data_IF_788158376363
#
_entry.id   IF_788158376363
#
_cell.length_a   1.000
_cell.length_b   1.000
_cell.length_c   1.000
_cell.angle_alpha   90.00
_cell.angle_beta   90.00
_cell.angle_gamma   90.00
#
_symmetry.space_group_name_H-M   'P 1'
#
loop_
_entity.id
_entity.type
_entity.pdbx_description
1 polymer ?
#
# COMPACT_ATOMS: atom_id res chain seq x y z
N UNK A 1 18.09 -21.51 10.74
CA UNK A 1 18.33 -19.99 10.30
C UNK A 1 17.56 -19.80 8.76
N UNK A 2 16.52 -18.24 8.96
CA UNK A 2 16.43 -17.82 7.60
C UNK A 2 16.97 -16.80 7.10
N UNK A 3 17.39 -16.81 5.63
CA UNK A 3 17.82 -15.86 4.84
C UNK A 3 17.03 -14.43 4.80
N UNK A 4 16.11 -14.27 5.30
CA UNK A 4 15.24 -13.27 5.58
C UNK A 4 14.04 -13.52 6.27
N UNK A 5 13.79 -12.30 7.04
CA UNK A 5 12.95 -12.31 8.02
C UNK A 5 11.93 -10.90 8.18
N UNK A 6 11.04 -11.05 8.28
CA UNK A 6 10.06 -9.72 7.59
C UNK A 6 8.76 -9.83 9.00
N UNK A 7 8.74 -8.44 9.70
CA UNK A 7 8.22 -8.33 10.43
C UNK A 7 6.67 -7.60 10.38
N UNK A 8 5.84 -7.82 10.70
CA UNK A 8 4.84 -7.20 10.00
C UNK A 8 4.16 -8.29 8.62
N UNK A 9 2.38 -8.58 8.91
CA UNK A 9 1.86 -9.12 7.61
C UNK A 9 0.84 -7.69 6.96
N UNK A 10 0.98 -6.90 7.20
CA UNK A 10 -0.51 -5.57 6.92
C UNK A 10 0.34 -5.67 5.35
N UNK A 11 -0.20 -4.87 4.34
CA UNK A 11 -0.08 -5.09 2.95
C UNK A 11 1.44 -4.64 2.50
N UNK A 12 2.34 -4.03 3.19
CA UNK A 12 3.61 -3.92 3.27
C UNK A 12 4.58 -4.89 3.30
N UNK A 13 4.74 -5.70 4.11
CA UNK A 13 5.39 -6.71 4.70
C UNK A 13 4.79 -7.76 3.57
N UNK A 14 3.58 -8.42 3.25
CA UNK A 14 2.64 -8.96 2.71
C UNK A 14 3.23 -8.91 1.09
N UNK A 15 3.22 -7.92 0.22
CA UNK A 15 4.18 -7.42 -1.11
C UNK A 15 5.46 -7.33 -0.80
N UNK A 16 6.12 -7.29 0.21
CA UNK A 16 7.15 -7.13 0.62
C UNK A 16 8.06 -9.39 0.44
N UNK A 17 6.92 -9.89 1.01
CA UNK A 17 7.20 -11.01 1.25
C UNK A 17 6.80 -11.52 -0.42
N UNK A 18 5.74 -11.73 -1.26
CA UNK A 18 5.67 -11.79 -2.67
C UNK A 18 6.67 -11.52 -3.43
N UNK A 19 7.50 -10.29 -3.44
CA UNK A 19 8.59 -10.24 -4.25
C UNK A 19 10.08 -10.51 -4.04
N UNK A 20 9.95 -11.04 -2.61
CA UNK A 20 11.19 -12.29 -1.74
C UNK A 20 11.18 -13.40 -2.37
N UNK A 21 9.56 -14.06 -2.50
CA UNK A 21 9.27 -15.65 -3.13
C UNK A 21 9.58 -16.00 -4.46
N UNK A 22 10.12 -14.72 -5.17
CA UNK A 22 10.28 -14.78 -6.26
C UNK A 22 11.92 -15.68 -6.60
N UNK A 23 12.84 -15.40 -5.28
CA UNK A 23 14.22 -15.86 -5.01
C UNK A 23 14.14 -17.30 -4.40
N UNK A 24 15.24 -17.85 -4.41
CA UNK A 24 14.97 -19.16 -3.83
C UNK A 24 16.10 -18.81 -2.09
N UNK A 25 15.26 -18.12 -1.83
CA UNK A 25 15.58 -17.84 -0.03
C UNK A 25 14.00 -18.73 0.88
N UNK A 26 15.43 -19.10 1.83
CA UNK A 26 14.31 -19.77 3.17
C UNK A 26 13.49 -17.84 4.17
N UNK A 27 12.50 -17.77 3.66
CA UNK A 27 12.30 -16.37 4.18
C UNK A 27 10.48 -17.00 4.74
N UNK A 28 10.34 -16.29 6.00
CA UNK A 28 9.09 -16.06 6.57
C UNK A 28 8.76 -14.74 7.15
N UNK A 29 7.62 -14.63 7.56
CA UNK A 29 6.94 -13.12 8.02
C UNK A 29 6.38 -13.85 9.09
N UNK A 30 6.69 -12.82 9.93
CA UNK A 30 5.95 -12.46 11.87
C UNK A 30 5.03 -11.86 11.61
N UNK A 31 4.22 -12.28 12.12
CA UNK A 31 2.87 -11.34 12.46
C UNK A 31 2.29 -11.34 13.72
N UNK A 32 1.92 -10.39 14.75
CA UNK A 32 2.00 -10.56 16.31
C UNK A 32 0.34 -10.96 16.06
N UNK A 33 -0.86 -9.99 15.28
CA UNK A 33 -1.84 -10.65 15.23
C UNK A 33 -2.86 -12.51 14.45
N UNK A 34 -3.78 -12.41 14.64
CA UNK A 34 -4.53 -13.79 14.34
C UNK A 34 -4.15 -14.26 12.72
N UNK A 35 -4.30 -12.84 12.20
CA UNK A 35 -4.38 -12.85 10.11
C UNK A 35 -3.46 -11.87 9.91
N UNK A 36 -3.34 -11.93 8.91
CA UNK A 36 -3.18 -10.62 7.73
C UNK A 36 -4.15 -9.72 7.83
N UNK A 37 -3.13 -8.54 7.50
CA UNK A 37 -4.24 -7.30 7.43
C UNK A 37 -5.09 -6.70 8.60
N UNK A 38 -4.31 -7.50 9.83
CA UNK A 38 -5.39 -7.20 10.68
C UNK A 38 -4.84 -5.58 11.09
N UNK A 39 -4.18 -4.52 10.88
CA UNK A 39 -3.76 -3.22 11.13
C UNK A 39 -4.53 -2.42 10.26
N UNK A 40 -3.65 -1.28 10.17
CA UNK A 40 -3.86 -0.03 9.67
C UNK A 40 -4.01 -0.48 7.83
N UNK A 41 -3.70 -1.99 7.36
CA UNK A 41 -4.06 -2.25 5.93
C UNK A 41 -5.73 -2.42 5.93
N UNK A 42 -6.13 -2.85 6.82
CA UNK A 42 -7.95 -2.78 6.50
C UNK A 42 -8.25 -1.61 7.11
N UNK A 43 -7.91 -0.67 7.53
CA UNK A 43 -8.87 0.86 8.19
C UNK A 43 -8.09 1.75 7.37
N UNK A 44 -8.28 1.78 6.22
CA UNK A 44 -8.02 2.89 5.28
C UNK A 44 -9.02 3.35 4.59
N UNK A 45 -9.01 4.02 3.32
CA UNK A 45 -9.84 5.08 2.48
C UNK A 45 -9.94 4.05 1.22
N UNK A 46 -9.02 3.00 0.81
CA UNK A 46 -8.84 1.83 -0.24
C UNK A 46 -8.77 2.85 -1.26
N UNK A 47 -7.92 4.25 -1.21
CA UNK A 47 -7.52 4.86 -2.33
C UNK A 47 -6.26 4.22 -3.00
N UNK A 48 -6.10 4.41 -4.51
CA UNK A 48 -4.88 4.09 -5.12
C UNK A 48 -4.72 5.03 -5.80
N UNK A 49 -3.87 5.98 -4.57
CA UNK A 49 -3.56 7.18 -5.06
C UNK A 49 -2.96 7.44 -6.41
N UNK A 50 -3.25 9.26 -6.99
CA UNK A 50 -2.87 9.36 -8.54
C UNK A 50 -1.18 9.59 -8.55
N UNK A 51 -0.76 10.23 -7.35
CA UNK A 51 0.69 10.60 -7.17
C UNK A 51 0.44 12.10 -7.20
N UNK A 52 -0.42 13.09 -7.39
CA UNK A 52 -0.09 14.47 -7.61
C UNK A 52 -0.19 15.14 -6.36
N UNK A 53 -0.17 14.32 -4.84
CA UNK A 53 -0.08 15.48 -3.83
C UNK A 53 1.62 15.24 -3.05
N UNK A 54 1.79 14.45 -3.11
CA UNK A 54 3.16 14.06 -2.89
C UNK A 54 4.37 14.90 -3.40
N UNK A 55 4.91 15.88 -2.69
CA UNK A 55 6.09 16.75 -3.35
C UNK A 55 7.22 16.56 -4.02
N UNK A 56 7.17 16.80 -5.38
CA UNK A 56 7.83 16.42 -6.37
C UNK A 56 9.74 16.43 -5.95
N UNK A 57 10.38 15.11 -6.08
CA UNK A 57 11.45 15.21 -6.24
C UNK A 57 12.12 14.02 -4.89
N UNK A 58 11.19 14.20 -4.16
CA UNK A 58 10.95 13.23 -3.11
C UNK A 58 10.58 11.36 -4.05
N UNK A 59 11.09 10.53 -2.46
CA UNK A 59 10.63 8.81 -2.72
C UNK A 59 9.30 8.74 -2.67
N UNK A 60 8.10 9.60 -1.92
CA UNK A 60 7.18 9.25 -2.20
C UNK A 60 6.57 9.75 -3.35
N UNK A 61 6.93 10.83 -3.63
CA UNK A 61 6.13 11.22 -5.03
C UNK A 61 6.21 9.82 -6.27
N UNK A 62 7.80 9.36 -5.86
CA UNK A 62 8.68 9.04 -7.22
C UNK A 62 7.58 6.96 -7.38
N UNK A 63 7.62 6.73 -5.81
CA UNK A 63 7.17 5.51 -5.64
C UNK A 63 5.50 5.75 -5.69
N UNK A 64 4.66 6.53 -5.42
CA UNK A 64 3.69 6.59 -5.70
C UNK A 64 2.93 6.21 -7.04
N UNK A 65 2.93 6.94 -7.62
CA UNK A 65 3.21 7.42 -9.49
C UNK A 65 3.68 5.51 -10.10
N UNK A 66 4.34 5.53 -9.32
CA UNK A 66 5.43 3.79 -9.88
C UNK A 66 4.42 2.52 -9.38
N UNK A 67 3.79 2.62 -8.12
CA UNK A 67 2.98 1.80 -7.57
C UNK A 67 1.74 1.99 -8.15
N UNK A 68 0.83 3.07 -8.74
CA UNK A 68 -0.27 3.12 -9.31
C UNK A 68 -0.22 2.71 -10.44
N UNK A 69 1.20 2.51 -11.26
CA UNK A 69 1.37 2.35 -12.66
C UNK A 69 1.13 0.41 -12.75
N UNK A 70 1.62 -0.03 -11.19
CA UNK A 70 1.65 -1.21 -11.49
C UNK A 70 0.28 -1.73 -10.72
N UNK A 71 -0.82 -1.83 -10.86
CA UNK A 71 -1.88 -1.67 -9.44
C UNK A 71 -2.69 -2.69 -10.68
N UNK A 72 -3.12 -2.06 -12.01
CA UNK A 72 -4.36 -3.15 -12.96
C UNK A 72 -3.33 -4.32 -13.65
N UNK A 73 -2.00 -4.53 -13.55
CA UNK A 73 -1.43 -6.59 -13.39
C UNK A 73 -1.44 -6.59 -12.08
N UNK A 74 -1.01 -5.60 -11.04
CA UNK A 74 -1.08 -6.54 -9.89
C UNK A 74 -2.54 -7.47 -9.54
N UNK A 75 -3.74 -6.49 -9.60
CA UNK A 75 -5.13 -6.61 -9.50
C UNK A 75 -5.26 -8.05 -10.61
N UNK A 76 -5.18 -7.68 -11.85
CA UNK A 76 -4.68 -9.39 -12.54
C UNK A 76 -4.30 -10.27 -11.98
N UNK A 77 -3.02 -10.17 -12.06
CA UNK A 77 -2.61 -11.66 -11.19
C UNK A 77 -2.17 -12.04 -10.27
N UNK A 78 -3.53 -11.46 -9.36
CA UNK A 78 -4.08 -11.79 -7.99
C UNK A 78 -5.50 -12.11 -8.04
N UNK A 79 -6.31 -11.38 -8.74
CA UNK A 79 -7.30 -11.86 -8.74
C UNK A 79 -8.23 -10.59 -7.84
N UNK A 80 -7.70 -9.01 -7.48
CA UNK A 80 -7.95 -8.28 -6.88
C UNK A 80 -9.12 -7.55 -7.15
N UNK A 81 -10.51 -7.36 -6.54
CA UNK A 81 -11.07 -6.49 -6.99
C UNK A 81 -10.48 -4.90 -6.94
N UNK A 82 -10.38 -4.44 -8.04
CA UNK A 82 -9.84 -2.91 -8.49
C UNK A 82 -10.56 -2.09 -9.32
N UNK A 83 -10.62 -1.07 -9.26
CA UNK A 83 -11.74 -0.16 -9.97
C UNK A 83 -10.75 1.61 -9.93
N UNK A 84 -10.46 1.60 -11.74
CA UNK A 84 -10.02 2.98 -11.77
C UNK A 84 -10.89 3.89 -12.15
N UNK A 85 -11.42 4.26 -11.21
CA UNK A 85 -13.01 5.23 -11.55
C UNK A 85 -12.03 6.54 -11.12
N UNK A 86 -11.00 6.99 -10.93
CA UNK A 86 -10.45 8.43 -10.72
C UNK A 86 -10.45 8.75 -9.31
N UNK A 87 -10.17 10.01 -9.20
CA UNK A 87 -10.05 10.75 -7.89
C UNK A 87 -10.58 12.51 -8.48
N UNK A 88 -11.30 12.84 -7.84
CA UNK A 88 -11.53 14.53 -7.45
C UNK A 88 -11.18 15.01 -6.29
N UNK A 89 -10.67 15.93 -6.32
CA UNK A 89 -9.69 17.34 -5.40
C UNK A 89 -11.14 18.08 -5.50
N UNK A 90 -12.08 18.52 -5.05
CA UNK A 90 -13.16 19.41 -5.23
C UNK A 90 -12.50 20.77 -4.71
N UNK A 91 -13.11 21.93 -5.15
CA UNK A 91 -12.91 22.88 -4.58
C UNK A 91 -14.28 23.83 -4.07
N UNK A 92 -14.96 23.86 -3.22
CA UNK A 92 -16.04 24.61 -2.93
C UNK A 92 -16.25 26.19 -3.11
N UNK A 93 -17.36 26.95 -2.66
CA UNK A 93 -17.63 28.85 -3.69
C UNK A 93 -16.59 29.42 -2.17
N UNK A 94 -16.35 28.73 -1.04
CA UNK A 94 -15.68 29.33 -0.15
C UNK A 94 -13.67 29.05 -0.16
N UNK A 95 -13.56 28.29 -1.28
CA UNK A 95 -12.07 28.21 -1.17
C UNK A 95 -11.44 28.75 -2.70
N UNK A 96 -10.15 28.90 -2.27
CA UNK A 96 -9.30 29.57 -3.38
C UNK A 96 -9.17 28.05 -4.48
N UNK A 97 -9.98 28.34 -5.63
CA UNK A 97 -9.20 27.56 -6.51
C UNK A 97 -8.02 27.07 -7.28
N UNK A 98 -6.58 28.23 -6.58
CA UNK A 98 -5.42 28.08 -6.67
C UNK A 98 -4.52 27.33 -6.15
N UNK A 99 -5.08 26.05 -5.31
CA UNK A 99 -4.85 25.30 -4.06
C UNK A 99 -5.46 24.25 -5.40
N UNK A 100 -5.86 23.96 -6.28
CA UNK A 100 -5.75 23.17 -7.34
C UNK A 100 -4.71 23.23 -8.05
N UNK A 101 -4.42 24.81 -8.80
CA UNK A 101 -3.37 24.73 -9.86
C UNK A 101 -2.19 24.18 -9.34
N UNK A 102 -1.71 24.70 -7.75
CA UNK A 102 -0.74 24.26 -6.85
C UNK A 102 -0.33 22.64 -7.22
N UNK A 103 -2.15 21.87 -6.81
CA UNK A 103 -1.70 20.19 -6.94
C UNK A 103 -1.32 19.70 -8.63
N UNK A 104 -2.30 20.50 -9.45
CA UNK A 104 -1.83 20.35 -11.08
C UNK A 104 -0.54 20.19 -11.19
N UNK A 105 0.29 21.17 -11.16
CA UNK A 105 1.72 21.91 -11.38
C UNK A 105 2.41 20.06 -10.67
N UNK A 106 2.00 20.04 -9.42
CA UNK A 106 2.88 19.34 -9.32
C UNK A 106 2.59 17.88 -9.26
N UNK A 107 1.75 17.66 -9.64
CA UNK A 107 1.37 16.22 -10.04
C UNK A 107 1.85 16.24 -11.43
N UNK A 108 1.82 17.00 -12.39
CA UNK A 108 2.93 16.90 -14.04
C UNK A 108 4.15 16.72 -13.38
N UNK A 109 4.80 17.52 -12.74
CA UNK A 109 6.11 17.44 -12.38
C UNK A 109 6.44 15.87 -11.75
N UNK A 110 5.41 15.20 -10.79
CA UNK A 110 5.33 13.97 -10.83
C UNK A 110 5.10 12.83 -11.77
N UNK A 111 4.99 12.93 -12.80
CA UNK A 111 4.22 12.46 -14.10
C UNK A 111 3.15 11.60 -14.01
N UNK A 112 2.35 12.40 -13.13
CA UNK A 112 0.76 11.85 -12.91
C UNK A 112 0.45 12.06 -14.37
N UNK A 113 -0.20 11.26 -15.23
CA UNK A 113 -1.12 11.17 -16.17
C UNK A 113 -2.91 11.78 -16.20
N UNK A 114 -3.01 12.87 -17.28
CA UNK A 114 -4.16 13.05 -17.75
C UNK A 114 -4.80 13.37 -16.82
N UNK A 115 -4.25 14.70 -15.88
CA UNK A 115 -4.67 15.61 -14.65
C UNK A 115 -5.30 16.76 -15.49
N UNK A 116 -6.41 17.06 -15.05
CA UNK A 116 -7.33 17.90 -15.63
C UNK A 116 -8.38 18.94 -15.00
N UNK A 117 -8.32 20.34 -14.84
CA UNK A 117 -8.94 21.22 -13.81
C UNK A 117 -10.64 20.98 -14.40
N UNK A 118 -11.62 20.45 -13.76
CA UNK A 118 -12.88 20.63 -14.37
C UNK A 118 -13.55 22.01 -13.76
N UNK A 119 -14.57 22.14 -14.83
CA UNK A 119 -15.54 22.86 -14.10
C UNK A 119 -16.78 22.16 -13.65
N UNK A 120 -17.54 23.36 -13.09
CA UNK A 120 -18.87 22.53 -12.62
C UNK A 120 -19.71 21.51 -13.53
N UNK A 121 -19.84 22.21 -14.90
CA UNK A 121 -20.86 21.26 -15.99
C UNK A 121 -19.50 20.08 -16.26
N UNK A 122 -18.46 20.00 -16.37
CA UNK A 122 -18.08 18.90 -16.58
C UNK A 122 -18.01 17.87 -14.92
N UNK A 123 -18.16 18.29 -13.89
CA UNK A 123 -18.11 17.74 -13.25
C UNK A 123 -19.32 16.79 -12.63
N UNK A 124 -20.43 17.90 -12.81
CA UNK A 124 -21.84 17.17 -13.17
C UNK A 124 -21.91 15.76 -13.53
N UNK A 125 -21.47 15.65 -14.95
CA UNK A 125 -21.91 14.94 -16.46
C UNK A 125 -20.59 13.36 -15.12
N UNK A 126 -19.54 13.87 -14.11
CA UNK A 126 -18.85 12.78 -13.64
C UNK A 126 -19.73 12.43 -12.51
N UNK A 127 -19.75 13.21 -11.73
CA UNK A 127 -20.70 13.10 -10.03
C UNK A 127 -21.75 13.90 -10.07
N UNK A 128 -22.90 13.67 -10.35
CA UNK A 128 -24.47 14.34 -10.20
C UNK A 128 -24.66 14.34 -8.92
N UNK A 129 -23.94 13.91 -7.95
CA UNK A 129 -24.66 14.11 -6.78
C UNK A 129 -23.62 14.93 -5.64
N UNK A 130 -22.80 15.73 -6.47
CA UNK A 130 -22.21 16.54 -5.65
C UNK A 130 -22.65 17.57 -5.34
N UNK A 131 -22.12 18.50 -4.01
CA UNK A 131 -23.16 19.49 -3.55
C UNK A 131 -22.84 20.84 -4.35
N UNK A 132 -23.98 21.58 -4.43
CA UNK A 132 -23.97 22.70 -5.14
C UNK A 132 -23.01 23.42 -5.02
N UNK A 133 -22.44 23.74 -3.89
CA UNK A 133 -21.42 24.82 -3.64
C UNK A 133 -20.20 24.14 -4.52
N UNK A 134 -19.81 22.88 -4.74
CA UNK A 134 -18.95 22.58 -5.37
C UNK A 134 -18.61 23.34 -6.82
N UNK A 135 -17.81 24.05 -7.21
CA UNK A 135 -17.55 25.00 -8.32
C UNK A 135 -16.44 24.22 -9.13
N UNK A 136 -15.41 23.92 -9.07
CA UNK A 136 -14.51 23.20 -9.47
C UNK A 136 -13.72 21.97 -8.76
N UNK A 137 -12.98 21.16 -9.54
CA UNK A 137 -12.21 20.02 -9.37
C UNK A 137 -10.87 19.92 -10.23
N UNK A 138 -10.25 19.03 -8.76
CA UNK A 138 -9.08 18.68 -9.85
C UNK A 138 -9.04 16.76 -10.42
N UNK A 139 -9.29 16.52 -11.67
CA UNK A 139 -9.46 15.06 -11.90
C UNK A 139 -8.17 14.47 -12.55
N UNK A 140 -8.13 13.54 -11.32
CA UNK A 140 -6.75 12.28 -11.96
C UNK A 140 -7.18 11.28 -12.01
N UNK A 141 -7.53 11.05 -13.68
CA UNK A 141 -8.35 9.79 -14.31
C UNK A 141 -7.19 8.44 -13.78
N UNK A 142 -6.32 8.41 -13.34
CA UNK A 142 -5.53 6.80 -12.86
C UNK A 142 -5.66 7.09 -11.31
N UNK A 143 -6.27 7.87 -10.36
CA UNK A 143 -6.90 7.50 -9.65
C UNK A 143 -7.49 6.23 -9.09
N UNK A 144 -7.74 5.42 -7.96
CA UNK A 144 -9.11 3.99 -8.08
C UNK A 144 -8.90 4.12 -6.90
N UNK A 145 -9.67 2.85 -6.64
CA UNK A 145 -10.39 2.18 -5.23
C UNK A 145 -10.05 0.19 -5.58
N UNK A 146 -9.08 0.42 -4.37
CA UNK A 146 -8.56 -1.24 -4.26
C UNK A 146 -9.85 -2.06 -3.03
N UNK A 147 -9.75 -3.12 -3.08
CA UNK A 147 -10.25 -4.02 -2.02
C UNK A 147 -8.75 -4.37 -0.99
N UNK A 148 -9.04 -3.35 0.48
CA UNK A 148 -7.41 -3.39 0.92
C UNK A 148 -7.06 -4.98 1.64
N UNK A 149 -8.24 -5.59 1.56
CA UNK A 149 -8.32 -6.80 2.79
C UNK A 149 -7.66 -7.92 1.04
N UNK A 150 -8.37 -8.26 0.09
CA UNK A 150 -8.32 -9.14 -1.16
C UNK A 150 -7.14 -8.81 -1.74
N UNK A 151 -6.06 -7.12 -1.54
CA UNK A 151 -4.43 -7.15 -2.12
C UNK A 151 -3.73 -7.12 -0.43
N UNK A 152 -4.24 -7.18 0.70
CA UNK A 152 -2.86 -7.76 1.38
C UNK A 152 -2.87 -9.64 1.10
N UNK A 153 -3.85 -10.10 1.70
CA UNK A 153 -4.68 -11.09 1.08
C UNK A 153 -3.93 -12.31 0.24
N UNK A 154 -4.04 -11.37 -1.15
CA UNK A 154 -3.63 -12.05 -2.39
C UNK A 154 -2.46 -11.84 -2.51
N UNK A 155 -1.48 -10.87 -1.65
CA UNK A 155 0.17 -10.87 -1.64
C UNK A 155 0.53 -11.91 -0.97
N UNK A 156 -0.21 -12.48 0.16
CA UNK A 156 0.65 -13.26 1.35
C UNK A 156 0.44 -14.13 0.31
N UNK A 157 -1.13 -14.53 -0.11
CA UNK A 157 -1.49 -15.72 -0.23
C UNK A 157 -0.18 -16.53 -1.40
N UNK A 158 -0.22 -15.45 -2.53
CA UNK A 158 0.55 -15.91 -3.38
C UNK A 158 2.52 -16.19 -2.95
N UNK A 159 2.80 -15.18 -1.53
CA UNK A 159 4.00 -15.68 -0.96
C UNK A 159 4.06 -17.02 -0.22
N UNK A 160 3.12 -17.49 0.21
CA UNK A 160 2.92 -18.82 0.99
C UNK A 160 3.00 -19.58 0.26
N UNK A 161 2.42 -20.24 -1.51
CA UNK A 161 2.16 -20.84 -2.05
C UNK A 161 3.50 -20.88 -2.64
N UNK A 162 4.34 -19.72 -2.76
CA UNK A 162 5.41 -19.78 -3.28
C UNK A 162 6.91 -20.11 -1.92
N UNK A 163 6.40 -20.70 -0.79
CA UNK A 163 7.20 -21.21 0.12
C UNK A 163 7.34 -20.04 1.54
N UNK A 164 7.32 -19.09 1.30
CA UNK A 164 7.37 -18.12 2.37
C UNK A 164 6.49 -18.85 3.80
N UNK A 165 7.17 -18.93 4.31
CA UNK A 165 6.32 -19.29 5.93
C UNK A 165 5.57 -17.79 6.38
N UNK A 166 4.58 -18.00 7.36
CA UNK A 166 3.87 -17.26 8.48
C UNK A 166 3.50 -17.91 9.34
N UNK A 167 4.03 -17.06 10.41
CA UNK A 167 3.86 -16.87 11.51
C UNK A 167 2.87 -16.33 12.34
N UNK A 168 1.60 -16.29 12.63
CA UNK A 168 0.77 -15.27 12.78
C UNK A 168 0.44 -15.45 13.98
N UNK A 169 0.22 -15.13 15.49
CA UNK A 169 -0.38 -15.00 17.08
C UNK A 169 1.35 -14.96 17.31
N UNK A 170 2.29 -14.13 16.80
CA UNK A 170 3.79 -14.30 17.21
C UNK A 170 4.05 -12.80 16.84
N UNK A 171 4.41 -12.68 17.95
CA UNK A 171 4.86 -11.37 18.33
C UNK A 171 6.60 -10.95 18.50
N UNK A 172 7.58 -10.14 17.93
CA UNK A 172 8.53 -9.98 17.88
C UNK A 172 8.49 -8.96 19.05
N UNK A 173 9.56 -9.83 20.04
CA UNK A 173 9.75 -8.76 21.67
C UNK A 173 11.05 -7.90 21.45
N UNK A 174 11.76 -8.89 20.93
CA UNK A 174 13.54 -7.86 20.94
C UNK A 174 14.28 -8.80 19.58
N UNK A 175 15.36 -7.69 19.29
CA UNK A 175 16.37 -7.67 17.95
C UNK A 175 17.45 -7.75 18.46
N UNK A 176 18.26 -8.56 18.15
CA UNK A 176 19.87 -8.79 18.58
C UNK A 176 20.64 -8.93 16.94
N UNK A 177 21.91 -7.83 17.13
CA UNK A 177 22.44 -8.14 15.80
C UNK A 177 23.77 -8.96 16.23
N UNK A 178 24.19 -9.68 15.63
CA UNK A 178 24.88 -11.01 15.71
C UNK A 178 26.36 -10.49 14.33
N UNK A 179 27.35 -11.39 14.81
CA UNK A 179 27.94 -11.20 13.65
C UNK A 179 28.34 -11.44 12.07
N UNK A 180 26.72 -12.39 12.34
CA UNK A 180 26.61 -13.24 11.01
C UNK A 180 24.97 -13.02 10.56
N UNK A 181 24.32 -12.02 11.22
CA UNK A 181 22.93 -11.80 11.35
C UNK A 181 22.35 -11.11 12.32
N UNK A 182 21.05 -11.29 12.06
CA UNK A 182 20.12 -10.86 13.73
C UNK A 182 19.80 -12.64 14.49
N UNK A 183 19.26 -12.25 15.58
CA UNK A 183 18.47 -12.72 16.47
C UNK A 183 17.24 -11.96 16.46
N UNK A 184 16.10 -12.31 16.43
CA UNK A 184 14.86 -12.50 16.45
C UNK A 184 14.08 -13.20 17.81
N UNK A 185 13.64 -12.40 18.86
CA UNK A 185 12.67 -13.33 19.66
C UNK A 185 11.72 -12.91 19.69
N UNK A 186 10.98 -13.82 19.21
CA UNK A 186 9.72 -14.60 19.28
C UNK A 186 8.51 -14.53 20.53
N UNK A 187 7.73 -14.39 20.78
CA UNK A 187 6.67 -14.71 21.67
C UNK A 187 5.37 -15.38 20.71
N UNK A 188 5.25 -16.49 21.27
CA UNK A 188 3.85 -16.87 20.80
C UNK A 188 2.60 -17.35 21.43
N UNK A 189 1.78 -16.56 20.92
CA UNK A 189 0.78 -16.30 21.95
C UNK A 189 -0.77 -16.94 22.09
N UNK A 190 -0.36 -18.18 21.76
CA UNK A 190 -1.45 -19.52 21.11
C UNK A 190 -0.48 -20.76 22.03
N UNK A 191 0.44 -20.80 22.32
CA UNK A 191 1.28 -21.61 23.51
C UNK A 191 1.85 -20.92 24.42
N UNK A 192 1.71 -19.83 24.26
CA UNK A 192 2.93 -18.94 25.30
C UNK A 192 4.19 -19.58 25.63
N UNK A 193 4.51 -19.87 24.41
CA UNK A 193 6.07 -20.21 23.97
C UNK A 193 7.17 -18.95 23.70
N UNK A 194 8.12 -18.76 24.18
CA UNK A 194 8.87 -17.66 23.10
C UNK A 194 9.86 -19.15 22.88
N UNK A 195 10.55 -18.12 21.41
CA UNK A 195 11.84 -18.83 21.06
C UNK A 195 12.36 -17.77 20.23
N UNK A 196 13.29 -18.05 19.99
CA UNK A 196 15.01 -17.41 19.00
C UNK A 196 14.91 -17.49 18.18
N UNK A 197 14.51 -16.60 16.55
CA UNK A 197 14.90 -16.88 15.40
C UNK A 197 16.19 -16.52 14.86
N UNK A 198 17.02 -17.02 14.12
CA UNK A 198 18.00 -16.66 13.40
C UNK A 198 17.62 -16.70 11.91
N UNK A 199 18.01 -15.06 11.53
CA UNK A 199 18.38 -15.11 10.22
C UNK A 199 19.34 -14.08 9.40
N UNK A 200 19.59 -13.97 8.54
CA UNK A 200 20.66 -12.98 7.84
C UNK A 200 20.10 -11.80 8.07
N UNK A 201 18.87 -11.54 7.56
CA UNK A 201 18.75 -9.80 7.12
C UNK A 201 17.01 -10.09 7.80
N UNK A 202 16.64 -9.03 8.42
CA UNK A 202 15.06 -8.12 8.60
C UNK A 202 14.81 -6.94 8.05
N UNK A 203 13.49 -7.58 7.89
CA UNK A 203 12.77 -6.02 7.08
C UNK A 203 11.62 -5.83 7.86
N UNK A 204 11.45 -4.86 8.08
CA UNK A 204 10.54 -3.91 9.00
C UNK A 204 10.25 -2.45 8.58
#
# INVERSE_FOLDING_TARGET
MFDVVIIGAGVTGSAIAREVSRYKLNTCVIEKEEDVCNETSKANSAIIHAGFDAVPGTMKAKLNVMGNAMMDRIAEELDIPFKRNGSLVVCTKEQDPEGLQVLMERGKENGVPGLKILDREALIEKEPNLADDVTCALWAPTGGIVCPFHMTMGYAENAYENGVRFFLNTKVEKLEKTGEGFRVQVHHADTDVDETIETKLIVN
#
